data_IF_933199040402
#
_entry.id   IF_933199040402
#
_cell.length_a   1.000
_cell.length_b   1.000
_cell.length_c   1.000
_cell.angle_alpha   90.00
_cell.angle_beta   90.00
_cell.angle_gamma   90.00
#
_symmetry.space_group_name_H-M   'P 1'
#
loop_
_entity.id
_entity.type
_entity.pdbx_description
1 polymer ?
#
# COMPACT_ATOMS: atom_id res chain seq x y z
N UNK A 1 3.05 -8.22 -4.09
CA UNK A 1 4.47 -8.01 -4.19
C UNK A 1 5.08 -8.97 -3.14
N UNK A 2 6.17 -9.14 -3.40
CA UNK A 2 7.24 -10.01 -2.65
C UNK A 2 8.60 -9.75 -2.63
N UNK A 3 9.18 -9.38 -1.37
CA UNK A 3 10.51 -8.99 -0.47
C UNK A 3 11.44 -9.63 -0.36
N UNK A 4 12.55 -10.13 -1.03
CA UNK A 4 13.34 -10.93 -0.38
C UNK A 4 14.65 -9.99 0.56
N UNK A 5 13.75 -9.92 1.98
CA UNK A 5 14.82 -8.98 3.41
C UNK A 5 16.39 -9.68 3.40
N UNK A 6 16.46 -10.52 2.55
CA UNK A 6 17.98 -11.43 2.96
C UNK A 6 18.84 -10.59 1.83
N UNK A 7 18.44 -10.27 0.38
CA UNK A 7 19.20 -9.69 -0.68
C UNK A 7 19.47 -8.20 0.17
N UNK A 8 18.23 -7.72 0.31
CA UNK A 8 18.62 -6.38 0.99
C UNK A 8 19.38 -5.84 1.95
N UNK A 9 19.63 -6.82 3.01
CA UNK A 9 20.68 -6.81 4.31
C UNK A 9 22.02 -7.20 3.51
N UNK A 10 21.97 -7.86 2.80
CA UNK A 10 23.24 -7.61 2.14
C UNK A 10 23.65 -6.83 1.44
N UNK A 11 23.07 -6.29 0.70
CA UNK A 11 23.43 -4.52 0.37
C UNK A 11 23.49 -3.59 0.87
N UNK A 12 22.73 -3.10 2.11
CA UNK A 12 23.33 -2.81 3.13
C UNK A 12 22.60 -1.21 3.02
N UNK A 13 21.50 -0.94 1.63
CA UNK A 13 20.97 -0.04 1.10
C UNK A 13 19.32 0.36 0.96
N UNK A 14 18.86 1.39 1.43
CA UNK A 14 16.94 0.99 1.53
C UNK A 14 16.85 0.97 0.35
N UNK A 15 15.61 0.14 0.32
CA UNK A 15 14.72 -0.23 -1.21
C UNK A 15 13.77 0.83 -1.36
N UNK A 16 13.93 1.32 -2.35
CA UNK A 16 12.06 2.16 -2.56
C UNK A 16 11.52 1.28 -3.54
N UNK A 17 9.92 0.69 -3.40
CA UNK A 17 8.81 0.08 -3.85
C UNK A 17 8.08 1.03 -4.57
N UNK A 18 7.95 1.27 -5.56
CA UNK A 18 6.59 2.02 -6.43
C UNK A 18 5.74 0.67 -6.79
N UNK A 19 4.83 0.26 -6.11
CA UNK A 19 3.82 -1.28 -6.96
C UNK A 19 2.43 -0.81 -7.16
N UNK A 20 1.99 -1.22 -8.11
CA UNK A 20 0.56 -1.70 -8.41
C UNK A 20 -0.10 -2.27 -8.03
N UNK A 21 -1.26 -2.26 -6.60
CA UNK A 21 -1.67 -2.93 -6.01
C UNK A 21 -3.25 -2.98 -6.64
N UNK A 22 -3.28 -4.28 -6.97
CA UNK A 22 -5.14 -4.70 -7.09
C UNK A 22 -5.84 -4.72 -5.76
N UNK A 23 -6.53 -3.65 -6.03
CA UNK A 23 -7.80 -3.58 -4.52
C UNK A 23 -8.88 -4.12 -4.78
N UNK A 24 -9.30 -4.62 -6.01
CA UNK A 24 -10.69 -5.20 -6.86
C UNK A 24 -11.07 -6.38 -5.90
N UNK A 25 -10.65 -7.13 -5.38
CA UNK A 25 -11.02 -7.92 -4.15
C UNK A 25 -11.59 -7.31 -2.81
N UNK A 26 -11.02 -5.79 -2.10
CA UNK A 26 -11.39 -5.30 -1.52
C UNK A 26 -12.37 -4.15 -1.51
N UNK A 27 -12.65 -4.12 -2.72
CA UNK A 27 -13.56 -3.36 -2.83
C UNK A 27 -14.95 -4.32 -3.42
N UNK A 28 -14.68 -5.15 -4.00
CA UNK A 28 -16.04 -5.87 -4.39
C UNK A 28 -17.11 -6.22 -3.55
N UNK A 29 -17.24 -6.01 -2.59
CA UNK A 29 -18.28 -5.98 -1.51
C UNK A 29 -19.07 -4.58 -1.26
N UNK A 30 -18.38 -3.53 -1.36
CA UNK A 30 -18.79 -2.06 -1.20
C UNK A 30 -19.81 -1.11 -2.02
N UNK A 31 -20.59 -1.42 -2.01
CA UNK A 31 -22.14 -0.28 -2.67
C UNK A 31 -21.69 0.41 -2.90
N UNK A 32 -20.96 1.44 -1.93
CA UNK A 32 -21.12 3.09 -2.00
C UNK A 32 -19.85 3.32 -2.66
N UNK A 33 -18.67 2.63 -3.48
CA UNK A 33 -17.71 2.58 -4.49
C UNK A 33 -18.41 2.20 -5.89
N UNK A 34 -18.40 3.46 -6.86
CA UNK A 34 -18.95 3.66 -7.78
C UNK A 34 -17.51 3.17 -8.43
N UNK A 35 -16.44 3.65 -9.04
CA UNK A 35 -15.28 3.14 -9.61
C UNK A 35 -13.83 3.18 -8.86
N UNK A 36 -13.46 2.87 -8.98
CA UNK A 36 -11.50 2.80 -8.41
C UNK A 36 -10.87 2.53 -8.93
N UNK A 37 -9.82 3.95 -9.64
CA UNK A 37 -8.29 3.69 -9.71
C UNK A 37 -7.65 2.59 -9.08
N UNK A 38 -6.21 2.22 -9.80
CA UNK A 38 -5.02 1.41 -9.57
C UNK A 38 -4.73 1.89 -8.21
N UNK A 39 -4.14 1.41 -7.44
CA UNK A 39 -4.23 1.62 -6.03
C UNK A 39 -2.28 1.89 -5.89
N UNK A 40 -1.40 2.76 -5.45
CA UNK A 40 -0.20 2.96 -5.90
C UNK A 40 0.50 2.84 -4.27
N UNK A 41 1.68 2.03 -4.13
CA UNK A 41 2.40 1.96 -2.94
C UNK A 41 3.58 2.58 -3.16
N UNK A 42 4.07 3.66 -2.71
CA UNK A 42 5.22 4.24 -2.62
C UNK A 42 6.04 3.81 -1.11
N UNK A 43 6.51 2.54 -1.27
CA UNK A 43 7.12 2.63 0.16
C UNK A 43 8.62 2.17 0.37
N UNK A 44 9.46 2.68 1.16
CA UNK A 44 10.42 2.43 1.78
C UNK A 44 10.79 1.31 2.82
N UNK A 45 12.08 0.71 2.30
CA UNK A 45 12.48 -0.60 3.38
C UNK A 45 13.81 -0.11 3.75
N UNK A 46 13.70 -0.36 4.96
CA UNK A 46 15.31 0.06 5.92
C UNK A 46 15.43 -1.63 6.44
N UNK A 47 16.35 -2.03 6.31
CA UNK A 47 17.18 -3.13 6.92
C UNK A 47 17.95 -2.44 8.09
N UNK A 48 17.86 -3.36 9.37
CA UNK A 48 18.30 -2.99 10.34
C UNK A 48 18.57 -4.27 10.88
N UNK A 49 19.13 -4.26 11.87
CA UNK A 49 19.45 -5.50 12.88
C UNK A 49 18.71 -6.43 13.32
N UNK A 50 18.23 -7.77 12.93
CA UNK A 50 17.13 -8.47 13.11
C UNK A 50 15.79 -8.25 12.82
N UNK A 51 15.56 -6.82 12.28
CA UNK A 51 14.07 -6.39 11.61
C UNK A 51 14.31 -5.28 10.38
N UNK A 52 13.40 -4.86 9.52
CA UNK A 52 13.34 -4.33 8.74
C UNK A 52 11.94 -3.16 8.82
N UNK A 53 12.43 -2.04 8.78
CA UNK A 53 11.47 -1.06 8.75
C UNK A 53 10.65 -0.81 7.51
N UNK A 54 9.22 -0.53 7.10
CA UNK A 54 8.85 -0.26 6.43
C UNK A 54 7.93 0.62 6.19
N UNK A 55 8.09 1.89 5.59
CA UNK A 55 7.51 3.15 5.84
C UNK A 55 7.11 4.05 4.38
N UNK A 56 5.99 4.52 4.50
CA UNK A 56 5.87 5.20 3.01
C UNK A 56 4.22 5.57 3.05
N UNK A 57 3.73 5.56 1.45
CA UNK A 57 2.09 5.74 1.77
C UNK A 57 1.59 5.08 0.17
N UNK A 58 0.11 4.94 0.44
CA UNK A 58 -0.38 4.28 -0.39
C UNK A 58 -1.54 5.30 -1.24
N UNK A 59 -1.86 5.21 -2.29
CA UNK A 59 -2.48 6.09 -2.78
C UNK A 59 -3.49 5.67 -3.59
N UNK A 60 -4.73 6.07 -4.10
CA UNK A 60 -5.88 5.75 -4.45
C UNK A 60 -6.76 6.21 -4.84
N UNK A 61 -7.43 6.55 -5.99
CA UNK A 61 -8.49 7.35 -6.71
C UNK A 61 -9.71 6.84 -6.47
N UNK A 62 -10.70 7.24 -5.70
CA UNK A 62 -12.48 6.65 -5.49
C UNK A 62 -12.87 7.26 -5.74
N UNK A 63 -14.35 6.79 -6.44
CA UNK A 63 -15.57 7.54 -6.75
C UNK A 63 -16.46 7.05 -5.47
N UNK A 64 -17.18 7.47 -5.29
CA UNK A 64 -17.98 6.67 -3.89
C UNK A 64 -19.31 7.50 -4.12
N UNK A 65 -20.30 6.83 -4.39
CA UNK A 65 -21.62 7.58 -3.72
C UNK A 65 -21.50 8.47 -2.62
N UNK A 66 -22.31 9.55 -2.67
CA UNK A 66 -22.20 10.23 -1.46
C UNK A 66 -23.53 9.97 -0.32
N UNK A 67 -23.24 9.56 0.47
CA UNK A 67 -24.49 9.56 1.54
C UNK A 67 -25.68 10.11 1.39
N UNK A 68 -25.47 11.27 1.04
CA UNK A 68 -26.41 12.65 1.77
C UNK A 68 -27.37 12.73 0.04
N UNK A 69 -26.69 12.89 -0.77
CA UNK A 69 -27.70 13.73 -2.06
C UNK A 69 -27.48 12.58 -3.04
N UNK A 70 -26.43 11.40 -3.19
CA UNK A 70 -26.56 10.19 -3.40
C UNK A 70 -25.75 10.54 -4.91
N UNK A 71 -25.32 11.49 -5.18
CA UNK A 71 -24.33 11.70 -6.24
C UNK A 71 -23.08 11.23 -6.18
N UNK A 72 -22.00 11.16 -7.59
CA UNK A 72 -20.87 10.33 -7.33
C UNK A 72 -20.39 11.12 -7.05
N UNK A 73 -18.42 11.56 -6.07
CA UNK A 73 -17.80 12.51 -5.09
C UNK A 73 -16.66 11.57 -5.69
N UNK A 74 -15.63 12.15 -6.41
CA UNK A 74 -14.04 11.59 -6.24
C UNK A 74 -13.29 11.95 -4.99
N UNK A 75 -12.67 11.28 -4.86
CA UNK A 75 -11.72 11.59 -3.40
C UNK A 75 -10.45 10.63 -3.99
N UNK A 76 -9.20 11.01 -3.54
CA UNK A 76 -8.35 10.77 -3.67
C UNK A 76 -7.19 10.71 -2.26
N UNK A 77 -7.30 9.29 -1.94
CA UNK A 77 -6.96 9.03 -1.00
C UNK A 77 -5.58 8.63 -0.48
N UNK A 78 -4.68 9.46 0.55
CA UNK A 78 -3.15 8.92 0.75
C UNK A 78 -3.11 8.42 2.24
N UNK A 79 -2.88 7.27 2.29
CA UNK A 79 -2.88 6.09 3.39
C UNK A 79 -1.35 6.29 3.94
N UNK A 80 -1.07 6.35 4.97
CA UNK A 80 0.34 6.81 5.62
C UNK A 80 0.68 5.05 6.12
N UNK A 81 1.60 4.61 5.25
CA UNK A 81 1.65 2.97 6.28
C UNK A 81 3.09 3.13 6.81
N UNK A 82 2.92 2.06 7.83
CA UNK A 82 4.53 2.18 8.57
C UNK A 82 4.13 0.86 9.56
N UNK A 83 5.28 -0.08 9.20
CA UNK A 83 5.54 -1.56 9.95
C UNK A 83 6.65 -2.05 10.20
N UNK A 84 7.15 -2.37 11.11
CA UNK A 84 8.21 -2.90 11.35
C UNK A 84 8.33 -5.00 12.01
N UNK A 85 9.25 -5.39 10.66
CA UNK A 85 8.98 -6.91 10.43
C UNK A 85 9.98 -7.31 10.85
N UNK A 86 9.95 -8.18 11.22
CA UNK A 86 11.21 -9.53 11.95
C UNK A 86 11.65 -9.93 10.81
N UNK A 87 13.14 -10.25 10.89
CA UNK A 87 13.76 -10.70 9.40
C UNK A 87 13.50 -12.05 9.00
N UNK A 88 12.41 -12.72 9.61
CA UNK A 88 12.49 -14.39 10.11
C UNK A 88 11.45 -15.08 9.08
N UNK A 89 10.59 -14.20 8.69
CA UNK A 89 9.41 -14.46 7.75
C UNK A 89 9.07 -13.33 7.19
N UNK A 90 8.31 -13.61 5.61
CA UNK A 90 7.34 -12.68 4.88
C UNK A 90 7.70 -13.64 3.86
N UNK A 91 6.48 -14.75 3.28
CA UNK A 91 6.14 -15.44 2.45
C UNK A 91 5.36 -14.50 1.08
#
# INVERSE_FOLDING_TARGET
MQINLRDLAAKGQPVQLHEEIDISSLVKNRKDILHYGTAVADLKVICTVGTAEVSGSIKLELECSCSRCLTPVKETMDIPFGNVLPRRQVV
#
